data_IF_752671865147
#
_entry.id   IF_752671865147
#
_cell.length_a   1.000
_cell.length_b   1.000
_cell.length_c   1.000
_cell.angle_alpha   90.00
_cell.angle_beta   90.00
_cell.angle_gamma   90.00
#
_symmetry.space_group_name_H-M   'P 1'
#
loop_
_entity.id
_entity.type
_entity.pdbx_description
1 polymer ?
#
# COMPACT_ATOMS: atom_id res chain seq x y z
N UNK A 1 9.09 12.47 3.24
CA UNK A 1 8.54 12.44 4.96
C UNK A 1 9.66 13.32 5.40
N UNK A 2 11.16 12.61 5.66
CA UNK A 2 12.15 13.04 6.59
C UNK A 2 12.27 14.64 6.78
N UNK A 3 12.28 15.30 5.21
CA UNK A 3 12.50 16.97 5.70
C UNK A 3 10.88 17.52 5.92
N UNK A 4 10.01 16.83 5.98
CA UNK A 4 8.66 17.51 6.18
C UNK A 4 8.87 17.16 7.82
N UNK A 5 8.80 16.39 8.60
CA UNK A 5 8.80 15.50 9.92
C UNK A 5 9.97 16.55 11.04
N UNK A 6 11.06 16.61 9.83
CA UNK A 6 12.33 17.94 10.47
C UNK A 6 11.79 18.68 11.08
N UNK A 7 11.34 19.39 9.95
CA UNK A 7 10.78 20.75 9.51
C UNK A 7 9.64 21.22 10.43
N UNK A 8 8.44 19.90 10.53
CA UNK A 8 7.80 20.93 12.18
C UNK A 8 8.46 20.38 13.39
N UNK A 9 9.50 19.76 13.67
CA UNK A 9 9.91 19.74 14.74
C UNK A 9 10.74 20.82 15.47
N UNK A 10 11.59 21.28 14.17
CA UNK A 10 12.04 22.78 13.76
C UNK A 10 11.34 23.91 14.72
N UNK A 11 10.37 23.94 14.10
CA UNK A 11 9.64 24.79 14.37
C UNK A 11 9.24 25.30 16.19
N UNK A 12 9.43 26.59 16.20
CA UNK A 12 9.23 27.42 17.39
C UNK A 12 7.74 26.54 18.25
N UNK A 13 6.98 26.18 17.73
CA UNK A 13 6.03 26.03 18.94
C UNK A 13 6.24 24.56 19.90
N UNK A 14 5.73 24.97 20.97
CA UNK A 14 5.84 23.81 22.15
C UNK A 14 5.07 22.54 21.89
N UNK A 15 3.60 22.99 21.22
CA UNK A 15 3.09 21.82 20.58
C UNK A 15 3.33 21.17 19.23
N UNK A 16 2.89 20.20 19.40
CA UNK A 16 3.19 19.67 18.23
C UNK A 16 2.58 18.66 17.53
N UNK A 17 1.64 18.72 16.62
CA UNK A 17 0.75 17.33 15.93
C UNK A 17 1.01 16.67 14.92
N UNK A 18 1.20 15.44 14.74
CA UNK A 18 1.77 14.66 13.84
C UNK A 18 0.84 13.60 13.69
N UNK A 19 0.33 13.40 12.54
CA UNK A 19 -1.08 12.46 11.99
C UNK A 19 -0.09 11.53 11.16
N UNK A 20 -0.21 10.41 11.37
CA UNK A 20 0.23 9.77 10.06
C UNK A 20 -1.07 8.81 9.97
N UNK A 21 -1.67 9.72 7.99
CA UNK A 21 -2.84 9.00 7.91
C UNK A 21 -2.51 8.90 6.56
N UNK A 22 -2.94 7.07 6.02
CA UNK A 22 -2.78 6.68 5.11
C UNK A 22 -2.54 4.90 4.87
N UNK A 23 -2.10 4.15 3.63
CA UNK A 23 -2.16 2.63 3.69
C UNK A 23 -0.72 2.42 4.57
N UNK A 24 -1.05 1.41 5.32
CA UNK A 24 -0.15 1.24 6.34
C UNK A 24 -0.03 -0.41 6.26
N UNK A 25 1.47 -0.86 6.36
CA UNK A 25 1.77 -2.11 6.37
C UNK A 25 1.28 -3.15 7.07
N UNK A 26 0.43 -3.93 7.50
CA UNK A 26 -0.05 -5.45 8.51
C UNK A 26 0.71 -5.43 9.52
N UNK A 27 1.88 -5.91 8.77
CA UNK A 27 2.91 -6.35 9.98
C UNK A 27 3.66 -5.40 10.63
N UNK A 28 4.45 -4.77 10.28
CA UNK A 28 5.04 -2.87 11.10
C UNK A 28 4.68 -2.10 11.22
N UNK A 29 3.40 -1.57 10.60
CA UNK A 29 2.47 -0.48 10.59
C UNK A 29 3.11 0.68 10.07
N UNK A 30 4.18 0.30 8.85
CA UNK A 30 5.13 1.52 8.44
C UNK A 30 3.62 2.03 7.27
N UNK A 31 3.95 3.42 7.15
CA UNK A 31 3.15 3.96 6.50
C UNK A 31 3.85 3.84 4.71
N UNK A 32 2.89 3.35 3.67
CA UNK A 32 3.36 3.20 2.44
C UNK A 32 3.33 4.65 1.46
N UNK A 33 4.66 5.14 1.20
CA UNK A 33 4.56 6.06 -0.11
C UNK A 33 4.99 5.22 -1.36
N UNK A 34 4.46 5.72 -2.27
CA UNK A 34 4.47 5.76 -3.75
C UNK A 34 6.58 5.84 -4.22
N UNK A 35 6.93 6.28 -3.21
CA UNK A 35 8.60 5.69 -3.19
C UNK A 35 9.44 5.58 -1.61
N UNK A 36 8.78 4.48 -1.59
CA UNK A 36 9.20 4.00 0.11
C UNK A 36 8.18 3.67 1.12
N UNK A 37 8.70 3.36 2.06
CA UNK A 37 8.01 3.46 3.45
C UNK A 37 8.70 4.27 4.69
N UNK A 38 7.89 4.81 5.64
CA UNK A 38 7.89 6.19 6.56
C UNK A 38 7.73 5.15 8.06
N UNK A 39 8.59 4.63 8.23
CA UNK A 39 8.66 3.34 9.21
C UNK A 39 8.93 4.30 10.86
N UNK A 40 8.74 3.77 11.91
CA UNK A 40 8.99 3.71 13.66
C UNK A 40 10.36 3.96 13.63
N UNK A 41 11.07 3.49 13.56
CA UNK A 41 12.57 3.70 13.22
C UNK A 41 12.85 4.89 12.47
N UNK A 42 12.66 4.99 11.59
CA UNK A 42 13.07 6.39 10.50
C UNK A 42 12.45 7.96 12.15
N UNK A 43 11.27 7.31 11.90
CA UNK A 43 10.75 8.72 12.64
C UNK A 43 11.72 8.78 14.14
N UNK A 44 11.82 8.16 15.10
CA UNK A 44 12.87 7.93 16.07
C UNK A 44 13.94 8.56 15.80
N UNK A 45 14.52 8.50 14.25
CA UNK A 45 15.97 8.14 13.87
C UNK A 45 15.64 10.20 14.28
N UNK A 46 14.60 10.71 13.48
CA UNK A 46 14.59 12.11 13.29
C UNK A 46 14.43 12.79 14.56
N UNK A 47 13.89 12.12 15.60
CA UNK A 47 13.52 12.69 16.52
C UNK A 47 15.10 13.22 17.63
N UNK A 48 15.28 11.97 17.61
CA UNK A 48 17.28 12.16 17.93
C UNK A 48 18.14 13.21 17.58
N UNK A 49 18.03 13.18 15.74
CA UNK A 49 18.55 14.13 15.19
C UNK A 49 18.15 15.74 16.00
N UNK A 50 17.04 15.48 15.63
CA UNK A 50 16.47 16.96 16.61
C UNK A 50 16.55 17.56 18.01
N UNK A 51 16.73 16.31 18.74
CA UNK A 51 17.40 16.84 20.13
C UNK A 51 18.82 17.06 19.63
N UNK A 52 19.78 16.24 19.80
CA UNK A 52 21.10 16.74 19.27
C UNK A 52 21.56 18.24 18.16
N UNK A 53 20.81 18.71 17.37
CA UNK A 53 20.21 20.13 17.13
C UNK A 53 20.09 21.23 18.03
N UNK A 54 19.13 20.96 18.98
CA UNK A 54 18.44 21.29 19.55
C UNK A 54 19.56 21.94 20.99
N UNK A 55 20.35 20.75 21.35
CA UNK A 55 21.64 20.68 22.59
C UNK A 55 22.69 21.45 21.77
N UNK A 56 23.07 21.75 20.79
CA UNK A 56 24.31 22.14 20.03
C UNK A 56 24.32 23.53 20.20
N UNK A 57 22.60 23.88 19.38
CA UNK A 57 22.45 25.36 18.37
C UNK A 57 22.26 26.22 20.01
N UNK A 58 22.93 25.70 21.42
CA UNK A 58 23.20 26.78 22.34
C UNK A 58 22.00 28.01 23.12
N UNK A 59 20.81 27.10 22.22
CA UNK A 59 19.49 28.61 21.99
C UNK A 59 18.68 28.04 23.66
N UNK A 60 18.88 29.15 24.43
CA UNK A 60 18.38 29.47 25.18
C UNK A 60 17.19 29.31 25.73
N UNK A 61 16.80 29.15 24.59
CA UNK A 61 15.20 28.56 25.01
C UNK A 61 14.61 27.18 25.78
N UNK A 62 16.23 26.75 26.72
CA UNK A 62 15.90 25.21 26.90
C UNK A 62 15.14 25.16 28.05
N UNK A 63 13.98 25.65 27.88
CA UNK A 63 12.74 25.32 29.19
C UNK A 63 11.56 25.31 28.76
N UNK A 64 10.98 25.45 26.91
CA UNK A 64 9.72 24.91 26.93
C UNK A 64 10.11 23.58 26.47
N UNK A 65 9.96 22.55 27.22
CA UNK A 65 8.97 21.21 27.23
C UNK A 65 8.80 20.68 25.76
N UNK A 66 8.82 20.30 24.65
CA UNK A 66 8.56 20.36 23.63
C UNK A 66 7.33 19.53 23.76
N UNK A 67 5.47 19.22 23.60
CA UNK A 67 5.06 18.51 23.90
C UNK A 67 4.39 17.93 22.16
N UNK A 68 4.95 16.59 21.84
CA UNK A 68 4.70 15.64 20.19
C UNK A 68 3.78 15.12 20.60
N UNK A 69 2.45 15.05 20.13
CA UNK A 69 1.39 14.48 19.88
C UNK A 69 1.32 13.56 18.56
N UNK A 70 1.18 12.48 19.12
CA UNK A 70 1.68 11.29 17.64
C UNK A 70 0.58 10.75 17.46
N UNK A 71 -0.04 10.55 16.25
CA UNK A 71 -1.34 9.59 16.21
C UNK A 71 -0.78 8.52 14.83
N UNK A 72 -1.17 7.26 15.34
CA UNK A 72 -0.36 6.40 14.06
C UNK A 72 -1.21 5.25 14.61
N UNK A 73 -1.29 4.58 13.22
CA UNK A 73 -2.62 3.12 13.21
C UNK A 73 -1.97 2.66 14.41
N UNK A 74 -2.92 1.60 15.12
CA UNK A 74 -2.82 0.94 16.17
C UNK A 74 -2.21 -0.41 15.79
N UNK A 75 -1.37 -0.12 14.87
CA UNK A 75 -0.68 -1.84 14.00
C UNK A 75 0.49 -1.63 14.25
N UNK A 76 1.21 -2.80 14.31
CA UNK A 76 2.65 -2.82 14.26
C UNK A 76 3.50 -2.06 15.02
N UNK A 77 5.09 -1.75 15.14
CA UNK A 77 5.49 -1.65 16.40
C UNK A 77 6.04 -0.13 16.87
N UNK A 78 4.87 1.02 16.62
CA UNK A 78 5.32 2.37 16.15
C UNK A 78 5.21 2.41 17.75
N UNK A 79 4.19 2.06 19.12
CA UNK A 79 4.25 2.52 20.38
C UNK A 79 5.63 1.62 21.11
N UNK A 80 5.94 0.93 20.61
CA UNK A 80 7.14 -0.10 21.26
C UNK A 80 8.22 0.76 21.13
N UNK A 81 8.64 0.94 19.84
CA UNK A 81 10.14 1.32 19.05
C UNK A 81 10.14 2.83 19.69
N UNK A 82 9.27 3.58 19.77
CA UNK A 82 9.09 5.22 20.17
C UNK A 82 9.24 5.29 21.61
N UNK A 83 8.46 4.44 22.26
CA UNK A 83 8.83 4.01 23.75
C UNK A 83 10.46 4.09 24.13
N UNK A 84 10.60 2.96 23.49
CA UNK A 84 12.10 2.03 23.93
C UNK A 84 13.09 2.96 24.01
N UNK A 85 12.91 4.08 24.02
CA UNK A 85 14.26 5.04 23.49
C UNK A 85 14.12 6.28 25.31
N UNK A 86 15.00 5.95 26.11
CA UNK A 86 15.44 6.69 27.60
C UNK A 86 15.43 8.80 27.34
N UNK A 87 16.56 8.30 25.99
CA UNK A 87 16.94 9.73 25.66
C UNK A 87 16.10 10.87 25.34
N UNK A 88 14.86 10.33 24.78
CA UNK A 88 13.74 11.04 24.13
C UNK A 88 12.57 11.38 25.37
N UNK A 89 13.10 10.47 26.35
CA UNK A 89 11.82 11.04 27.54
C UNK A 89 12.18 12.33 28.11
N UNK A 90 13.48 12.79 28.59
CA UNK A 90 13.96 13.94 29.02
C UNK A 90 13.12 15.27 28.84
N UNK A 91 13.49 15.60 27.54
CA UNK A 91 12.96 16.97 26.65
C UNK A 91 11.98 17.11 26.31
N UNK A 92 11.60 16.10 25.77
CA UNK A 92 10.17 16.10 24.64
C UNK A 92 8.94 14.71 25.35
N UNK A 93 7.74 15.59 25.73
CA UNK A 93 6.62 14.94 26.35
C UNK A 93 6.58 13.92 24.70
N UNK A 94 6.39 13.13 24.68
CA UNK A 94 5.53 12.25 23.60
C UNK A 94 4.32 11.60 23.99
N UNK A 95 3.10 12.29 23.17
CA UNK A 95 1.91 11.31 23.46
C UNK A 95 1.26 10.68 22.54
N UNK A 96 1.53 9.24 22.32
CA UNK A 96 1.18 8.45 21.04
C UNK A 96 -0.26 8.39 21.18
N UNK A 97 -0.98 8.14 20.18
CA UNK A 97 -2.41 7.82 20.29
C UNK A 97 -3.26 8.34 21.58
N UNK A 98 -3.41 9.71 22.11
CA UNK A 98 -4.10 10.18 23.39
C UNK A 98 -5.61 9.16 22.90
N UNK A 99 -6.25 9.15 24.30
CA UNK A 99 -7.33 8.50 24.21
C UNK A 99 -8.24 10.25 23.43
N UNK A 100 -9.47 9.75 22.82
CA UNK A 100 -10.44 10.34 22.54
C UNK A 100 -11.02 11.52 23.36
N UNK A 101 -10.83 12.54 23.47
CA UNK A 101 -11.63 13.19 24.48
C UNK A 101 -13.10 14.10 24.16
N UNK A 102 -13.72 13.78 22.93
CA UNK A 102 -14.61 14.32 21.89
C UNK A 102 -15.92 13.77 22.75
N UNK A 103 -16.66 14.46 23.95
CA UNK A 103 -18.02 13.34 23.51
C UNK A 103 -18.59 13.26 21.97
N UNK A 104 -19.49 12.13 22.61
CA UNK A 104 -20.40 11.75 21.52
C UNK A 104 -20.84 12.21 20.31
N UNK A 105 -20.50 12.93 19.42
CA UNK A 105 -21.69 14.04 18.83
C UNK A 105 -22.00 13.34 17.53
N UNK A 106 -23.70 13.69 17.59
CA UNK A 106 -24.21 13.11 16.54
C UNK A 106 -24.08 13.45 15.29
N UNK A 107 -23.92 14.46 14.88
CA UNK A 107 -23.38 15.61 13.68
C UNK A 107 -21.59 14.54 13.34
N UNK A 108 -21.23 14.46 14.28
CA UNK A 108 -20.10 13.60 13.49
C UNK A 108 -20.51 12.35 12.97
N UNK A 109 -21.36 11.25 13.82
CA UNK A 109 -21.92 10.08 12.95
C UNK A 109 -22.37 10.68 11.70
N UNK A 110 -23.45 11.24 11.90
CA UNK A 110 -23.78 11.84 10.20
C UNK A 110 -22.91 11.96 9.06
N UNK A 111 -21.62 12.93 10.08
CA UNK A 111 -20.90 12.97 8.66
C UNK A 111 -19.86 12.38 8.23
N UNK A 112 -19.73 10.87 8.57
CA UNK A 112 -18.84 9.70 9.06
C UNK A 112 -19.08 9.31 8.17
N UNK A 113 -20.79 8.77 8.27
CA UNK A 113 -21.82 8.19 7.36
C UNK A 113 -21.83 8.52 6.01
N UNK A 114 -21.94 9.89 5.98
CA UNK A 114 -22.10 11.10 4.36
C UNK A 114 -20.76 10.45 3.70
N UNK A 115 -19.53 10.88 4.80
CA UNK A 115 -18.31 10.59 3.59
C UNK A 115 -18.17 8.76 3.46
N UNK A 116 -18.81 7.94 4.21
CA UNK A 116 -18.32 6.46 4.07
C UNK A 116 -19.23 6.29 2.73
N UNK A 117 -20.40 7.39 2.41
CA UNK A 117 -21.48 6.77 1.47
C UNK A 117 -20.92 7.78 0.18
N UNK A 118 -19.95 8.33 0.06
CA UNK A 118 -19.39 9.05 -0.99
C UNK A 118 -17.71 8.32 -1.32
N UNK A 119 -17.47 7.65 -0.44
CA UNK A 119 -16.26 7.14 -0.58
C UNK A 119 -16.89 5.17 -0.83
N UNK A 120 -16.02 5.40 -2.77
CA UNK A 120 -16.35 3.60 -3.10
C UNK A 120 -14.53 3.82 -3.25
N UNK A 121 -14.29 2.19 -3.31
CA UNK A 121 -13.37 1.69 -3.58
C UNK A 121 -12.82 1.91 -5.44
N UNK A 122 -11.78 2.53 -6.03
CA UNK A 122 -11.45 2.35 -7.39
C UNK A 122 -12.36 1.57 -8.09
N UNK A 123 -12.97 1.61 -9.12
CA UNK A 123 -13.19 -0.11 -9.89
C UNK A 123 -11.91 -0.48 -10.31
N UNK A 124 -11.91 -1.96 -10.20
CA UNK A 124 -11.05 -2.79 -11.54
C UNK A 124 -10.95 -2.28 -13.00
N UNK A 125 -11.90 -1.29 -13.55
CA UNK A 125 -11.81 -0.99 -14.93
C UNK A 125 -11.18 0.11 -15.03
N UNK A 126 -10.77 1.44 -13.74
CA UNK A 126 -10.34 2.87 -13.63
C UNK A 126 -8.40 2.01 -12.99
N UNK A 127 -8.32 0.83 -12.57
CA UNK A 127 -6.99 0.87 -11.77
C UNK A 127 -6.62 0.17 -13.43
N UNK A 128 -7.25 -0.82 -14.21
CA UNK A 128 -6.38 -1.39 -15.21
C UNK A 128 -6.97 -0.96 -16.26
N UNK A 129 -6.64 0.38 -17.00
CA UNK A 129 -7.76 1.00 -18.64
C UNK A 129 -7.30 -0.36 -19.43
N UNK A 130 -8.47 -0.23 -20.53
CA UNK A 130 -8.02 -1.57 -21.46
C UNK A 130 -6.72 -1.04 -22.66
N UNK A 131 -6.00 -1.54 -23.59
CA UNK A 131 -5.14 -1.23 -24.41
C UNK A 131 -6.00 -0.10 -25.23
N UNK A 132 -4.99 0.86 -25.53
CA UNK A 132 -5.08 2.23 -26.43
C UNK A 132 -4.81 1.59 -27.98
N UNK A 133 -4.45 0.68 -27.93
CA UNK A 133 -3.77 0.52 -29.85
C UNK A 133 -4.67 -0.94 -29.89
N UNK A 134 -5.13 -1.30 -30.98
CA UNK A 134 -5.76 -2.39 -31.68
C UNK A 134 -4.30 -3.30 -32.14
N UNK A 135 -4.84 -4.65 -31.77
CA UNK A 135 -4.21 -5.96 -31.91
C UNK A 135 -3.41 -6.42 -30.96
N UNK A 136 -2.18 -7.30 -31.06
CA UNK A 136 -1.70 -7.72 -29.87
C UNK A 136 -0.42 -7.87 -29.80
N UNK A 137 0.48 -7.50 -28.56
CA UNK A 137 1.68 -7.60 -28.97
C UNK A 137 2.31 -8.91 -28.83
N UNK A 138 3.05 -9.64 -30.24
CA UNK A 138 3.47 -10.90 -30.54
C UNK A 138 5.24 -11.11 -29.50
N UNK A 139 5.52 -11.65 -28.65
CA UNK A 139 6.61 -12.08 -28.56
C UNK A 139 7.09 -13.14 -28.80
N UNK A 140 8.33 -12.90 -29.94
CA UNK A 140 8.51 -13.97 -30.58
C UNK A 140 10.08 -14.56 -29.90
N UNK A 141 10.79 -14.14 -29.35
CA UNK A 141 12.01 -13.98 -28.32
C UNK A 141 11.69 -14.62 -26.87
N UNK A 142 12.62 -15.65 -26.88
CA UNK A 142 12.81 -15.65 -25.01
C UNK A 142 13.11 -14.05 -24.34
N UNK A 143 12.27 -13.73 -23.55
CA UNK A 143 12.53 -12.43 -23.01
C UNK A 143 11.96 -12.61 -21.79
N UNK A 144 12.79 -11.87 -20.46
CA UNK A 144 11.78 -11.80 -18.92
C UNK A 144 12.23 -9.88 -18.63
N UNK A 145 11.03 -9.19 -18.62
CA UNK A 145 10.09 -8.17 -18.24
C UNK A 145 10.32 -8.06 -16.43
N UNK A 146 11.32 -7.58 -15.46
CA UNK A 146 11.18 -7.06 -14.57
C UNK A 146 10.46 -5.76 -14.16
N UNK A 147 9.70 -5.57 -13.45
CA UNK A 147 9.11 -4.55 -12.96
C UNK A 147 9.17 -3.80 -11.67
N UNK A 148 8.94 -2.64 -12.00
CA UNK A 148 9.29 -1.94 -10.37
C UNK A 148 7.59 -2.23 -9.46
N UNK A 149 7.89 -3.26 -8.80
CA UNK A 149 6.59 -3.68 -8.06
C UNK A 149 6.23 -2.70 -6.88
N UNK A 150 7.19 -1.86 -6.45
CA UNK A 150 7.58 -0.83 -5.45
C UNK A 150 7.87 -1.72 -3.93
N UNK A 151 6.89 -2.39 -3.21
CA UNK A 151 7.19 -3.42 -2.21
C UNK A 151 6.93 -5.07 -2.95
N UNK A 152 7.79 -5.71 -2.75
CA UNK A 152 7.57 -7.42 -3.12
C UNK A 152 8.40 -7.24 -4.49
N UNK A 153 8.03 -9.04 -5.36
CA UNK A 153 8.49 -8.35 -6.82
C UNK A 153 7.49 -8.70 -7.47
N UNK A 154 7.71 -8.57 -8.69
CA UNK A 154 6.97 -9.07 -10.21
C UNK A 154 7.86 -9.09 -11.56
N UNK A 155 7.65 -10.19 -12.52
CA UNK A 155 8.69 -10.48 -13.40
C UNK A 155 7.41 -10.99 -14.74
N UNK A 156 7.92 -11.13 -15.76
CA UNK A 156 7.23 -11.65 -16.58
C UNK A 156 7.77 -12.31 -17.52
N UNK A 157 7.60 -13.62 -17.76
CA UNK A 157 8.82 -14.61 -18.93
C UNK A 157 7.84 -14.99 -20.15
N UNK A 158 8.09 -14.23 -21.24
CA UNK A 158 7.83 -14.92 -22.19
C UNK A 158 8.87 -16.06 -23.10
N UNK A 159 8.28 -17.54 -23.32
CA UNK A 159 9.46 -17.67 -24.09
C UNK A 159 8.06 -18.50 -25.40
N UNK A 160 8.61 -19.35 -26.44
CA UNK A 160 8.09 -19.32 -28.02
C UNK A 160 6.64 -19.89 -27.11
N UNK A 161 5.70 -19.41 -27.06
CA UNK A 161 4.57 -19.97 -27.19
C UNK A 161 3.76 -20.08 -25.92
N UNK A 162 4.49 -19.81 -24.70
CA UNK A 162 4.40 -19.40 -23.29
C UNK A 162 4.54 -18.59 -23.01
N UNK A 163 3.24 -18.40 -21.58
CA UNK A 163 4.36 -16.85 -21.24
C UNK A 163 3.30 -16.87 -19.02
N UNK A 164 4.71 -16.66 -18.76
CA UNK A 164 4.16 -16.64 -17.10
C UNK A 164 4.63 -15.29 -16.15
N UNK A 165 3.21 -14.80 -15.61
CA UNK A 165 3.79 -13.72 -14.60
C UNK A 165 4.19 -14.51 -13.29
N UNK A 166 5.27 -13.70 -12.47
CA UNK A 166 5.78 -14.35 -11.12
C UNK A 166 5.33 -13.39 -10.51
N UNK A 167 4.25 -13.18 -9.46
CA UNK A 167 4.19 -12.38 -8.83
C UNK A 167 3.43 -11.03 -9.40
N UNK A 168 3.04 -9.86 -8.81
CA UNK A 168 2.05 -9.11 -8.88
C UNK A 168 2.12 -8.04 -8.37
N UNK A 169 3.35 -7.76 -7.25
CA UNK A 169 3.83 -6.35 -6.50
C UNK A 169 2.54 -6.08 -5.62
N UNK A 170 3.28 -4.81 -5.29
CA UNK A 170 2.27 -4.29 -4.02
C UNK A 170 1.06 -3.43 -4.74
N UNK A 171 1.32 -2.62 -5.52
CA UNK A 171 0.30 -1.76 -6.25
C UNK A 171 -0.83 -2.32 -6.90
N UNK A 172 -1.98 -2.16 -6.44
CA UNK A 172 -3.50 -2.49 -6.90
C UNK A 172 -3.45 -1.77 -8.56
N UNK A 173 -2.55 -0.85 -8.89
CA UNK A 173 -2.42 -0.44 -10.56
C UNK A 173 -1.65 -1.54 -11.66
N UNK A 174 -1.47 -2.67 -10.81
CA UNK A 174 -1.00 -3.98 -11.05
C UNK A 174 0.33 -2.89 -12.22
N UNK A 175 1.83 -3.19 -11.61
CA UNK A 175 3.03 -2.93 -12.21
C UNK A 175 3.15 -3.55 -14.02
N UNK A 176 2.71 -4.91 -13.64
CA UNK A 176 2.72 -5.80 -15.30
C UNK A 176 1.69 -5.20 -16.17
N UNK A 177 0.58 -4.54 -15.79
CA UNK A 177 -0.73 -4.60 -16.66
C UNK A 177 -0.57 -3.19 -17.92
N UNK A 178 0.73 -2.77 -17.88
CA UNK A 178 1.01 -1.57 -19.21
C UNK A 178 1.40 -2.76 -20.18
N UNK A 179 2.04 -4.13 -19.84
CA UNK A 179 2.63 -4.75 -21.00
C UNK A 179 1.52 -5.75 -20.88
N UNK A 180 1.36 -6.07 -19.95
CA UNK A 180 -0.12 -7.76 -20.10
C UNK A 180 -1.45 -7.19 -20.73
N UNK A 181 -1.64 -5.82 -20.60
CA UNK A 181 -2.97 -5.49 -21.65
C UNK A 181 -2.98 -5.52 -22.72
N UNK A 182 -1.37 -5.45 -23.35
CA UNK A 182 -1.41 -5.85 -25.10
C UNK A 182 -1.40 -7.06 -25.25
N UNK A 183 -1.04 -8.51 -24.67
CA UNK A 183 -1.03 -9.59 -24.92
C UNK A 183 -2.57 -10.27 -25.07
N UNK A 184 -2.63 -11.14 -25.81
CA UNK A 184 -3.89 -12.20 -26.33
C UNK A 184 -3.92 -12.78 -24.95
N UNK A 185 -2.68 -13.75 -24.57
CA UNK A 185 -2.82 -14.45 -23.23
C UNK A 185 -2.11 -14.17 -22.08
N UNK A 186 -2.23 -14.76 -20.91
CA UNK A 186 -1.26 -15.04 -19.80
C UNK A 186 -0.74 -16.72 -19.71
N UNK A 187 -0.58 -17.27 -19.95
CA UNK A 187 -0.80 -18.52 -19.69
C UNK A 187 -0.72 -19.42 -18.49
N UNK A 188 0.52 -18.87 -18.11
CA UNK A 188 0.54 -18.82 -16.23
C UNK A 188 0.79 -17.49 -15.15
N UNK A 189 0.28 -17.93 -13.96
CA UNK A 189 0.63 -16.91 -12.77
C UNK A 189 1.13 -17.65 -11.93
N UNK A 190 2.39 -17.07 -10.77
CA UNK A 190 2.76 -18.28 -10.22
C UNK A 190 2.90 -16.63 -8.90
N UNK A 191 2.31 -17.66 -7.90
CA UNK A 191 2.33 -16.34 -6.81
C UNK A 191 3.50 -17.45 -6.01
N UNK A 192 4.56 -16.72 -5.32
CA UNK A 192 5.47 -17.25 -4.79
C UNK A 192 5.29 -17.46 -2.79
N UNK A 193 4.26 -16.30 -2.72
CA UNK A 193 3.80 -16.70 -1.36
C UNK A 193 2.74 -15.60 -0.97
N UNK A 194 1.59 -15.73 -0.20
CA UNK A 194 1.15 -14.79 0.33
C UNK A 194 1.23 -14.01 0.84
N UNK A 195 1.04 -12.29 0.43
CA UNK A 195 1.92 -10.82 1.40
C UNK A 195 1.46 -9.80 0.51
N UNK A 196 1.05 -8.84 1.23
CA UNK A 196 0.49 -7.83 0.71
C UNK A 196 1.87 -7.00 -0.31
N UNK A 197 2.42 -7.29 -0.24
CA UNK A 197 3.64 -7.04 -1.16
C UNK A 197 3.14 -7.72 -2.73
N UNK A 198 2.61 -8.91 -2.60
CA UNK A 198 2.59 -9.35 -3.80
C UNK A 198 1.54 -9.79 -4.58
N UNK A 199 0.70 -9.50 -4.10
CA UNK A 199 -1.19 -9.68 -4.16
C UNK A 199 -1.81 -8.91 -4.83
N UNK A 200 -1.75 -7.47 -4.51
CA UNK A 200 -2.78 -6.56 -4.77
C UNK A 200 -2.48 -6.70 -6.19
N UNK A 201 -1.18 -6.44 -7.08
CA UNK A 201 -1.72 -6.51 -8.45
C UNK A 201 -2.32 -7.45 -9.07
N UNK A 202 -2.40 -8.92 -8.70
CA UNK A 202 -3.26 -10.06 -9.09
C UNK A 202 -4.49 -10.28 -8.73
N UNK A 203 -4.46 -9.67 -7.34
CA UNK A 203 -5.92 -9.16 -7.05
C UNK A 203 -6.75 -8.41 -7.89
N UNK A 204 -6.04 -7.55 -8.21
CA UNK A 204 -6.90 -6.39 -9.23
C UNK A 204 -6.48 -6.99 -10.90
N UNK A 205 -6.02 -7.43 -11.12
CA UNK A 205 -6.25 -8.06 -12.57
C UNK A 205 -7.57 -9.42 -12.42
N UNK A 206 -7.43 -10.29 -11.55
CA UNK A 206 -8.78 -11.03 -11.09
C UNK A 206 -9.97 -10.58 -11.06
N UNK A 207 -10.35 -9.48 -10.16
CA UNK A 207 -11.48 -8.54 -10.20
C UNK A 207 -11.82 -8.07 -11.41
N UNK A 208 -10.93 -7.83 -11.87
CA UNK A 208 -11.27 -7.42 -13.47
C UNK A 208 -11.96 -8.46 -14.16
N UNK A 209 -10.99 -9.56 -14.38
CA UNK A 209 -11.60 -10.99 -15.13
C UNK A 209 -12.89 -10.84 -14.83
N UNK A 210 -13.14 -11.01 -13.70
CA UNK A 210 -14.58 -11.13 -13.15
C UNK A 210 -15.68 -10.33 -13.44
N UNK A 211 -15.11 -9.13 -13.44
CA UNK A 211 -16.31 -7.86 -13.77
C UNK A 211 -16.41 -7.92 -15.27
N UNK A 212 -15.77 -8.48 -15.96
CA UNK A 212 -15.53 -9.00 -17.45
C UNK A 212 -16.51 -9.63 -17.93
N UNK A 213 -16.05 -10.53 -16.80
CA UNK A 213 -17.42 -11.95 -16.97
C UNK A 213 -18.65 -11.27 -17.00
N UNK A 214 -19.15 -10.89 -15.63
CA UNK A 214 -20.40 -10.03 -15.30
C UNK A 214 -21.28 -9.17 -16.44
N UNK A 215 -20.24 -8.28 -16.67
CA UNK A 215 -20.57 -7.22 -17.79
C UNK A 215 -21.18 -8.07 -19.01
N UNK A 216 -20.34 -8.82 -19.41
CA UNK A 216 -20.69 -9.83 -20.72
C UNK A 216 -22.06 -10.73 -20.58
N UNK A 217 -22.36 -10.96 -19.41
CA UNK A 217 -23.67 -12.05 -19.36
C UNK A 217 -24.55 -10.74 -18.87
N UNK A 218 -24.60 -9.23 -19.08
CA UNK A 218 -25.88 -8.15 -19.45
C UNK A 218 -25.71 -7.29 -20.71
N UNK A 219 -25.26 -7.79 -21.46
CA UNK A 219 -25.25 -7.18 -23.18
C UNK A 219 -25.60 -5.53 -22.82
N UNK A 220 -24.43 -5.08 -22.73
CA UNK A 220 -24.46 -3.56 -23.08
C UNK A 220 -23.48 -3.80 -24.28
N UNK A 221 -23.83 -3.24 -25.50
CA UNK A 221 -23.38 -2.69 -26.67
C UNK A 221 -21.82 -1.92 -26.32
N UNK A 222 -21.92 -0.69 -25.44
CA UNK A 222 -21.11 0.62 -25.21
C UNK A 222 -20.11 -0.22 -24.62
N UNK A 223 -19.97 -1.14 -23.93
CA UNK A 223 -19.04 -2.11 -22.51
C UNK A 223 -18.05 -2.68 -23.49
N UNK A 224 -18.46 -2.89 -24.79
CA UNK A 224 -16.84 -3.39 -25.57
C UNK A 224 -15.64 -3.49 -25.55
N UNK A 225 -15.19 -1.83 -25.34
CA UNK A 225 -13.90 -1.63 -25.05
C UNK A 225 -13.35 -2.01 -23.88
N UNK A 226 -13.98 -2.43 -22.72
CA UNK A 226 -13.89 -2.06 -21.42
C UNK A 226 -13.64 -3.92 -20.90
N UNK A 227 -13.91 -5.12 -22.17
CA UNK A 227 -13.58 -6.65 -22.29
C UNK A 227 -12.27 -6.78 -23.03
N UNK A 228 -11.39 -5.61 -23.52
CA UNK A 228 -10.33 -6.24 -23.54
C UNK A 228 -8.95 -6.35 -23.06
N UNK A 229 -9.71 -7.09 -21.98
CA UNK A 229 -7.81 -8.16 -20.90
C UNK A 229 -7.28 -9.33 -21.76
N UNK A 230 -5.96 -9.51 -21.36
CA UNK A 230 -5.63 -11.21 -22.00
C UNK A 230 -6.41 -11.86 -21.23
N UNK A 231 -6.65 -13.19 -22.17
CA UNK A 231 -7.24 -14.40 -21.49
C UNK A 231 -5.93 -14.56 -20.40
N UNK A 232 -6.53 -15.94 -19.19
CA UNK A 232 -6.06 -16.45 -18.18
C UNK A 232 -5.92 -17.81 -18.60
N UNK A 233 -4.71 -18.52 -17.78
CA UNK A 233 -4.30 -19.50 -17.87
C UNK A 233 -4.64 -20.15 -16.68
N UNK A 234 -3.82 -20.53 -16.33
CA UNK A 234 -3.54 -21.19 -14.69
C UNK A 234 -2.88 -20.09 -13.76
N UNK A 235 -3.36 -20.66 -12.26
CA UNK A 235 -3.10 -19.86 -11.00
C UNK A 235 -2.17 -21.05 -10.59
N UNK A 236 -0.93 -20.85 -10.15
CA UNK A 236 -0.05 -21.56 -9.17
C UNK A 236 0.00 -20.57 -8.07
N UNK A 237 -0.21 -20.85 -6.75
CA UNK A 237 -0.60 -20.09 -5.57
C UNK A 237 0.13 -21.17 -4.31
N UNK A 238 1.19 -20.19 -4.07
CA UNK A 238 2.22 -21.07 -2.62
C UNK A 238 1.10 -20.57 -1.43
N UNK A 239 0.10 -21.09 -1.28
CA UNK A 239 -0.59 -21.12 -0.29
C UNK A 239 0.24 -21.61 1.04
N UNK A 240 0.25 -20.40 2.65
CA UNK A 240 0.67 -21.39 3.49
C UNK A 240 -0.14 -22.23 3.88
N UNK A 241 0.88 -23.42 4.78
CA UNK A 241 -0.12 -24.70 5.04
C UNK A 241 -1.44 -24.44 5.89
N UNK A 242 -1.40 -23.65 6.72
CA UNK A 242 -2.17 -23.01 7.71
C UNK A 242 -3.69 -22.44 6.60
N UNK A 243 -3.88 -22.34 5.67
CA UNK A 243 -4.56 -21.94 4.43
C UNK A 243 -4.92 -23.19 3.93
N UNK A 244 -4.26 -24.61 3.72
CA UNK A 244 -4.19 -25.80 3.30
C UNK A 244 -5.32 -26.31 4.37
N UNK A 245 -5.41 -26.43 5.62
CA UNK A 245 -5.99 -27.26 6.73
C UNK A 245 -7.48 -26.50 6.56
N UNK A 246 -8.15 -25.67 5.93
CA UNK A 246 -9.06 -25.02 6.00
C UNK A 246 -10.10 -25.19 4.92
N UNK A 247 -9.04 -25.77 3.81
CA UNK A 247 -9.54 -26.37 2.43
C UNK A 247 -9.88 -27.77 2.88
N UNK A 248 -9.83 -28.89 3.74
CA UNK A 248 -10.09 -29.96 3.86
C UNK A 248 -11.04 -30.34 4.91
N UNK A 249 -11.61 -28.67 5.36
CA UNK A 249 -12.97 -29.33 5.77
C UNK A 249 -14.43 -28.25 5.13
N UNK A 250 -14.13 -28.47 3.60
CA UNK A 250 -15.28 -27.64 2.60
C UNK A 250 -15.14 -29.15 1.53
N UNK A 251 -15.03 -30.31 1.93
CA UNK A 251 -15.37 -31.48 1.29
C UNK A 251 -16.55 -32.31 2.25
#
# INVERSE_FOLDING_TARGET
MYVSVFALLSRESAHKLLILAGLTAEESGDLLFHKGRFSAHQLKQILTEQLLDLESSGSSHLHSKISLTFSCPNVGQWRKTLLANPSLQAPITLRINPPEVLPAMESLEGFTSLISSTLSPASSFDLLPPPSTVGFLKLSRPCCYVFPAGCGDCAFFAINGFTLLVDGGSDSQACFWKLVRHLDRVDAILLTHVGTENLPGVISFLQRKVGEKELTSELKEDSSKKLISPELGVVFFNSPNRLQEEQHQCK
#
